data_IF_068508319367
#
_entry.id   IF_068508319367
#
_cell.length_a   1.000
_cell.length_b   1.000
_cell.length_c   1.000
_cell.angle_alpha   90.00
_cell.angle_beta   90.00
_cell.angle_gamma   90.00
#
_symmetry.space_group_name_H-M   'P 1'
#
loop_
_entity.id
_entity.type
_entity.pdbx_description
1 polymer ?
#
# COMPACT_ATOMS: atom_id res chain seq x y z
N UNK A 1 -6.62 4.28 7.08
CA UNK A 1 -4.74 4.55 7.83
C UNK A 1 -4.78 3.36 8.48
N UNK A 2 -3.28 3.18 9.31
CA UNK A 2 -3.13 2.71 10.53
C UNK A 2 -1.71 2.70 10.60
N UNK A 3 -1.85 2.60 11.88
CA UNK A 3 -0.15 2.56 12.58
C UNK A 3 0.91 1.65 11.97
N UNK A 4 1.94 2.13 11.58
CA UNK A 4 2.67 0.85 10.68
C UNK A 4 3.71 0.24 11.40
N UNK A 5 3.81 -0.96 12.10
CA UNK A 5 4.12 -1.66 13.12
C UNK A 5 5.16 -2.65 11.73
N UNK A 6 6.65 -2.68 11.51
CA UNK A 6 7.09 -3.52 11.28
C UNK A 6 6.77 -5.25 11.58
N UNK A 7 7.01 -5.18 12.62
CA UNK A 7 6.24 -6.36 13.60
C UNK A 7 5.32 -6.83 13.35
N UNK A 8 3.94 -6.43 13.28
CA UNK A 8 2.93 -6.86 12.86
C UNK A 8 2.53 -7.36 11.45
N UNK A 9 3.07 -6.82 10.80
CA UNK A 9 3.29 -6.87 9.13
C UNK A 9 3.60 -7.80 8.68
N UNK A 10 4.66 -8.64 9.81
CA UNK A 10 5.14 -10.08 9.36
C UNK A 10 5.98 -9.92 7.80
N UNK A 11 6.87 -8.75 7.29
CA UNK A 11 7.39 -8.56 6.55
C UNK A 11 8.55 -8.11 6.90
N UNK A 12 9.90 -8.53 5.45
CA UNK A 12 10.85 -7.93 5.42
C UNK A 12 11.07 -6.46 5.46
N UNK A 13 11.76 -5.09 5.55
CA UNK A 13 11.57 -3.71 6.13
C UNK A 13 11.56 -3.16 4.64
N UNK A 14 12.47 -3.57 3.51
CA UNK A 14 12.30 -3.23 2.26
C UNK A 14 10.76 -3.38 1.77
N UNK A 15 9.98 -4.35 2.11
CA UNK A 15 8.38 -4.57 1.48
C UNK A 15 7.80 -3.49 2.44
N UNK A 16 7.62 -3.13 3.33
CA UNK A 16 7.35 -2.01 4.15
C UNK A 16 7.70 -0.62 3.60
N UNK A 17 8.54 -0.69 2.83
CA UNK A 17 8.59 1.05 2.28
C UNK A 17 7.54 1.68 1.52
N UNK A 18 7.81 2.52 1.98
CA UNK A 18 6.67 3.22 1.11
C UNK A 18 7.30 3.51 -0.63
N UNK A 19 6.66 3.50 -1.31
CA UNK A 19 7.61 3.58 -2.90
C UNK A 19 7.64 5.24 -3.04
N UNK A 20 7.02 6.22 -2.10
CA UNK A 20 7.12 7.36 -2.52
C UNK A 20 8.57 8.33 -2.06
N UNK A 21 8.41 7.69 -0.30
CA UNK A 21 9.37 8.48 0.18
C UNK A 21 10.71 7.41 0.60
N UNK A 22 10.27 6.23 0.35
CA UNK A 22 11.34 5.44 -0.20
C UNK A 22 11.66 4.67 2.32
N UNK A 23 11.10 5.51 2.87
CA UNK A 23 11.04 5.10 4.26
C UNK A 23 9.44 4.03 4.70
N UNK A 24 9.70 3.57 5.91
CA UNK A 24 9.05 2.66 6.35
C UNK A 24 8.11 3.89 6.93
N UNK A 25 6.65 4.41 6.73
CA UNK A 25 5.81 5.18 7.14
C UNK A 25 5.66 4.57 8.62
N UNK A 26 5.16 6.19 9.50
CA UNK A 26 4.42 5.63 10.53
C UNK A 26 2.91 5.59 10.59
N UNK A 27 2.15 6.15 9.67
CA UNK A 27 0.81 5.91 9.30
C UNK A 27 1.19 5.45 7.86
N UNK A 28 0.58 4.48 7.89
CA UNK A 28 0.60 3.86 6.47
C UNK A 28 -1.17 3.84 5.84
N UNK A 29 -1.04 3.75 4.69
CA UNK A 29 -2.48 2.90 4.05
C UNK A 29 -2.51 1.93 3.08
N UNK A 30 -2.62 1.18 2.68
CA UNK A 30 -2.50 0.29 1.51
C UNK A 30 -3.57 0.53 -0.15
N UNK A 31 -3.05 0.45 -0.83
CA UNK A 31 -3.34 0.85 -1.71
C UNK A 31 -3.21 -0.69 -2.85
N UNK A 32 -4.03 -0.52 -3.69
CA UNK A 32 -3.93 -2.40 -4.93
C UNK A 32 -3.31 -1.08 -5.69
N UNK A 33 -1.98 -2.01 -6.44
CA UNK A 33 -1.42 -1.42 -7.46
C UNK A 33 -2.39 -1.10 -8.78
N UNK A 34 -3.02 -2.12 -9.13
CA UNK A 34 -4.18 -0.89 -10.03
C UNK A 34 -6.00 -1.78 -9.51
N UNK A 35 -6.53 -1.52 -10.51
CA UNK A 35 -8.23 -1.55 -9.71
C UNK A 35 -8.49 -2.82 -9.93
N UNK A 36 -8.69 -3.86 -10.51
CA UNK A 36 -8.29 -5.73 -10.60
C UNK A 36 -7.22 -5.81 -9.77
N UNK A 37 -6.26 -5.47 -9.77
CA UNK A 37 -4.62 -6.52 -8.61
C UNK A 37 -5.42 -6.92 -7.44
N UNK A 38 -5.13 -7.89 -7.05
CA UNK A 38 -4.89 -8.56 -6.00
C UNK A 38 -3.85 -8.48 -5.27
N UNK A 39 -2.59 -7.71 -5.74
CA UNK A 39 -1.70 -7.04 -4.77
C UNK A 39 -1.97 -5.74 -4.36
N UNK A 40 -1.11 -5.41 -3.00
CA UNK A 40 -1.14 -4.11 -2.65
C UNK A 40 -0.08 -3.82 -2.31
N UNK A 41 0.15 -2.27 -1.81
CA UNK A 41 1.61 -1.82 -1.37
C UNK A 41 1.08 -0.94 -0.29
N UNK A 42 2.03 -0.79 0.66
CA UNK A 42 2.05 0.23 1.47
C UNK A 42 2.22 1.61 0.59
N UNK A 43 1.67 2.86 1.39
CA UNK A 43 2.04 4.21 1.57
C UNK A 43 2.16 4.93 2.40
N UNK A 44 2.88 5.88 2.73
CA UNK A 44 2.63 7.15 3.33
C UNK A 44 1.62 7.63 3.56
N UNK A 45 0.60 7.95 4.24
CA UNK A 45 -0.68 8.62 4.00
C UNK A 45 -0.64 10.12 4.16
N UNK A 46 0.58 11.03 4.49
CA UNK A 46 0.62 12.04 3.57
C UNK A 46 1.38 11.95 2.51
N UNK A 47 2.35 11.66 2.01
CA UNK A 47 2.80 11.56 0.78
C UNK A 47 1.61 11.07 -0.21
N UNK A 48 0.67 9.85 0.45
CA UNK A 48 -0.36 9.24 -0.78
C UNK A 48 -1.56 10.46 -1.14
N UNK A 49 -1.94 11.34 -0.08
CA UNK A 49 -3.09 11.87 -0.06
C UNK A 49 -2.32 13.22 -0.64
N UNK A 50 -1.35 13.34 -0.71
CA UNK A 50 -0.77 14.80 -1.61
C UNK A 50 -1.13 14.41 -3.27
N UNK A 51 -0.64 12.97 -3.45
CA UNK A 51 -1.11 12.42 -4.79
C UNK A 51 -2.48 12.65 -5.22
N UNK A 52 -3.32 12.39 -4.21
CA UNK A 52 -4.71 12.59 -4.40
C UNK A 52 -5.23 13.74 -4.83
N UNK A 53 -4.43 14.39 -4.12
CA UNK A 53 -5.00 16.21 -3.89
C UNK A 53 -4.57 16.92 -5.12
N UNK A 54 -3.29 16.54 -5.93
CA UNK A 54 -2.73 17.31 -7.22
C UNK A 54 -3.33 16.13 -8.03
N UNK A 55 -4.38 14.95 -7.71
CA UNK A 55 -4.95 14.42 -9.38
C UNK A 55 -3.96 13.44 -10.04
N UNK A 56 -2.83 13.16 -9.24
CA UNK A 56 -1.58 12.86 -9.62
C UNK A 56 -1.72 11.00 -10.01
N UNK A 57 -1.62 10.47 -11.21
CA UNK A 57 -1.69 9.03 -11.22
C UNK A 57 -1.04 8.40 -9.96
N UNK A 58 -1.60 6.72 -9.86
CA UNK A 58 -0.70 5.96 -9.13
C UNK A 58 0.91 5.66 -9.46
N UNK A 59 1.96 6.13 -7.97
CA UNK A 59 3.15 6.26 -8.74
C UNK A 59 3.95 4.69 -9.37
N UNK A 60 3.27 3.27 -8.92
CA UNK A 60 3.71 2.33 -9.81
C UNK A 60 3.25 1.86 -11.01
N UNK A 61 1.78 2.31 -11.23
CA UNK A 61 1.19 1.45 -12.38
C UNK A 61 0.69 2.83 -13.27
N UNK A 62 0.61 3.95 -12.86
CA UNK A 62 0.12 5.31 -13.69
C UNK A 62 -1.19 5.19 -13.62
N UNK A 63 -1.84 4.48 -13.03
CA UNK A 63 -3.13 4.74 -13.87
C UNK A 63 -4.21 5.34 -12.22
N UNK A 64 -5.22 5.97 -13.24
CA UNK A 64 -5.87 6.77 -12.23
C UNK A 64 -6.54 6.02 -11.13
N UNK A 65 -6.16 7.14 -9.83
CA UNK A 65 -6.62 6.43 -8.88
C UNK A 65 -7.88 6.81 -8.18
N UNK A 66 -8.22 5.54 -7.23
CA UNK A 66 -10.00 5.25 -7.15
C UNK A 66 -9.78 5.08 -5.89
N UNK A 67 -11.19 5.32 -5.37
CA UNK A 67 -11.49 4.79 -3.97
C UNK A 67 -11.74 3.36 -4.12
N UNK A 68 -11.57 2.69 -5.07
CA UNK A 68 -11.89 1.18 -4.49
C UNK A 68 -10.04 0.48 -5.01
N UNK A 69 -9.15 1.08 -5.01
CA UNK A 69 -7.90 1.08 -4.70
C UNK A 69 -8.06 1.01 -3.19
N UNK A 70 -8.20 2.03 -2.32
CA UNK A 70 -7.82 1.45 -0.86
C UNK A 70 -8.47 0.47 -0.30
N UNK A 71 -7.30 -0.61 0.54
CA UNK A 71 -7.56 -1.37 1.24
C UNK A 71 -7.62 -1.42 2.72
N UNK A 72 -8.58 -1.68 3.40
CA UNK A 72 -8.23 -1.84 5.10
C UNK A 72 -7.33 -2.78 5.58
N UNK A 73 -6.40 -2.12 6.19
CA UNK A 73 -5.40 -3.07 6.86
C UNK A 73 -5.84 -4.46 7.03
N UNK A 74 -6.95 -5.03 7.49
CA UNK A 74 -6.85 -6.44 7.51
C UNK A 74 -7.11 -7.25 6.81
N UNK A 75 -7.12 -6.55 5.42
CA UNK A 75 -7.34 -7.22 4.34
C UNK A 75 -6.20 -7.54 3.53
N UNK A 76 -5.13 -7.04 3.67
CA UNK A 76 -3.86 -7.11 2.78
C UNK A 76 -2.63 -7.69 4.02
N UNK A 77 -2.20 -8.70 3.31
CA UNK A 77 -1.43 -9.34 4.16
C UNK A 77 -0.24 -9.58 3.27
N UNK A 78 1.18 -9.83 3.91
CA UNK A 78 2.32 -10.21 3.40
C UNK A 78 2.51 -11.77 3.04
N UNK A 79 2.20 -12.01 1.65
CA UNK A 79 2.47 -13.58 1.06
C UNK A 79 4.00 -13.86 0.78
N UNK A 80 4.57 -14.27 1.75
CA UNK A 80 5.94 -14.85 1.56
C UNK A 80 6.52 -15.55 0.40
N UNK A 81 5.12 -16.77 0.01
CA UNK A 81 5.58 -17.60 -1.38
C UNK A 81 5.48 -16.51 -2.76
N UNK A 82 5.07 -15.48 -2.76
CA UNK A 82 4.90 -14.16 -3.60
C UNK A 82 5.81 -13.43 -3.38
N UNK A 83 6.60 -13.05 -2.03
CA UNK A 83 7.21 -11.80 -1.17
C UNK A 83 6.34 -10.31 -1.75
N UNK A 84 5.11 -10.40 -1.70
CA UNK A 84 4.68 -9.13 -1.78
C UNK A 84 3.41 -9.15 -0.95
N UNK A 85 2.34 -7.93 -0.70
CA UNK A 85 1.25 -8.06 0.29
C UNK A 85 0.21 -7.82 -0.83
N UNK A 86 -0.78 -9.01 -0.65
CA UNK A 86 -2.01 -9.57 -1.33
C UNK A 86 -3.35 -9.57 -0.49
N UNK A 87 -4.46 -9.31 -1.44
CA UNK A 87 -5.45 -9.18 -0.64
C UNK A 87 -5.67 -10.40 -0.41
N UNK A 88 -6.60 -11.15 0.74
CA UNK A 88 -7.44 -12.28 1.13
C UNK A 88 -8.69 -12.19 0.56
N UNK A 89 -8.99 -12.79 -0.52
CA UNK A 89 -10.61 -13.05 -0.76
C UNK A 89 -10.95 -13.47 0.87
N UNK A 90 -12.17 -13.03 1.25
CA UNK A 90 -12.58 -13.70 2.09
C UNK A 90 -13.35 -14.86 2.17
#
# INVERSE_FOLDING_TARGET
KFSVNPDDLQCPPESAQCPITLEIPEEGVFIKNSGDSVVCSLFDVTAFSRLVSEKSPHPLTREKLTASMVVSADKCFYDHGKGSFVIKDS
#
